data_IF_535726695063
#
_entry.id   IF_535726695063
#
_cell.length_a   1.000
_cell.length_b   1.000
_cell.length_c   1.000
_cell.angle_alpha   90.00
_cell.angle_beta   90.00
_cell.angle_gamma   90.00
#
_symmetry.space_group_name_H-M   'P 1'
#
loop_
_entity.id
_entity.type
_entity.pdbx_description
1 polymer ?
#
# COMPACT_ATOMS: atom_id res chain seq x y z
N UNK A 1 33.80 -26.18 -23.48
CA UNK A 1 33.79 -26.29 -21.65
C UNK A 1 33.49 -24.70 -21.37
N UNK A 2 31.98 -24.90 -20.89
CA UNK A 2 31.66 -23.53 -20.22
C UNK A 2 31.99 -23.02 -19.02
N UNK A 3 31.57 -21.63 -19.07
CA UNK A 3 31.36 -20.49 -18.53
C UNK A 3 31.81 -21.23 -16.89
N UNK A 4 32.33 -19.52 -16.27
CA UNK A 4 31.90 -19.51 -14.85
C UNK A 4 31.81 -17.75 -14.90
N UNK A 5 30.60 -17.37 -14.99
CA UNK A 5 30.08 -15.55 -14.65
C UNK A 5 30.16 -15.38 -13.00
N UNK A 6 31.26 -14.99 -12.16
CA UNK A 6 30.77 -14.11 -10.84
C UNK A 6 29.17 -13.90 -10.31
N UNK A 7 28.95 -13.76 -9.40
CA UNK A 7 27.37 -12.79 -9.12
C UNK A 7 27.86 -11.33 -8.69
N UNK A 8 27.53 -10.80 -9.47
CA UNK A 8 27.70 -9.08 -9.34
C UNK A 8 26.74 -9.15 -8.23
N UNK A 9 26.98 -8.67 -6.62
CA UNK A 9 26.15 -8.20 -5.82
C UNK A 9 25.61 -7.01 -6.07
N UNK A 10 24.31 -7.19 -6.27
CA UNK A 10 22.71 -6.58 -6.48
C UNK A 10 22.97 -5.49 -5.08
N UNK A 11 23.37 -4.17 -5.17
CA UNK A 11 22.99 -2.93 -4.18
C UNK A 11 21.72 -2.87 -3.82
N UNK A 12 21.58 -2.46 -2.57
CA UNK A 12 20.11 -2.20 -2.11
C UNK A 12 19.92 -0.99 -2.33
N UNK A 13 18.64 -1.11 -2.76
CA UNK A 13 17.69 0.68 -2.94
C UNK A 13 18.24 1.39 -2.29
N UNK A 14 19.37 2.37 -2.16
CA UNK A 14 18.97 3.55 -1.25
C UNK A 14 18.01 4.24 -0.74
N UNK A 15 17.17 4.21 0.35
CA UNK A 15 15.80 4.98 0.93
C UNK A 15 15.73 6.33 -0.09
N UNK A 16 15.41 6.93 -1.34
CA UNK A 16 14.98 8.31 -1.31
C UNK A 16 13.96 8.58 -0.01
N UNK A 17 14.47 9.96 0.27
CA UNK A 17 13.57 10.69 1.04
C UNK A 17 12.68 10.96 0.56
N UNK A 18 11.48 10.74 0.79
CA UNK A 18 10.44 11.37 0.24
C UNK A 18 10.52 13.25 0.46
N UNK A 19 10.61 13.30 -0.52
CA UNK A 19 10.83 15.15 -0.46
C UNK A 19 9.62 16.17 -0.81
N UNK A 20 8.14 15.31 -1.06
CA UNK A 20 6.72 15.94 -1.41
C UNK A 20 5.94 15.14 -0.79
N UNK A 21 4.87 15.36 -0.46
CA UNK A 21 4.04 14.83 -0.04
C UNK A 21 2.87 15.12 -0.92
N UNK A 22 1.84 14.01 -0.90
CA UNK A 22 0.31 14.79 -1.93
C UNK A 22 -0.71 14.48 -1.34
N UNK A 23 -1.53 15.42 -0.90
CA UNK A 23 -2.91 15.25 -0.49
C UNK A 23 -3.97 14.91 -1.33
N UNK A 24 -4.20 13.63 -1.17
CA UNK A 24 -5.57 13.16 -2.08
C UNK A 24 -6.88 13.75 -2.09
N UNK A 25 -7.37 14.52 -2.72
CA UNK A 25 -8.76 15.37 -2.23
C UNK A 25 -9.96 14.76 -2.96
N UNK A 26 -9.49 13.38 -3.48
CA UNK A 26 -10.44 12.37 -4.04
C UNK A 26 -10.04 11.34 -4.39
N UNK A 27 -10.73 10.16 -4.12
CA UNK A 27 -10.89 8.53 -4.12
C UNK A 27 -11.51 7.96 -5.31
N UNK A 28 -11.48 7.76 -6.34
CA UNK A 28 -12.86 6.85 -7.38
C UNK A 28 -12.36 5.61 -7.52
N UNK A 29 -13.27 4.84 -7.43
CA UNK A 29 -13.64 3.66 -6.80
C UNK A 29 -14.19 2.94 -8.32
N UNK A 30 -13.98 2.37 -9.29
CA UNK A 30 -14.15 1.02 -10.07
C UNK A 30 -14.49 -0.18 -10.02
N UNK A 31 -15.56 -0.45 -9.63
CA UNK A 31 -15.63 -2.18 -9.83
C UNK A 31 -15.28 -3.08 -10.85
N UNK A 32 -15.31 -2.59 -11.96
CA UNK A 32 -14.92 -3.38 -13.41
C UNK A 32 -12.93 -3.29 -13.33
N UNK A 33 -12.30 -2.09 -12.68
CA UNK A 33 -11.47 -2.04 -12.87
C UNK A 33 -11.21 -0.79 -13.89
N UNK A 34 -10.26 -0.04 -14.25
CA UNK A 34 -9.67 1.58 -14.77
C UNK A 34 -9.06 0.73 -16.17
N UNK A 35 -9.49 0.49 -17.12
CA UNK A 35 -8.85 0.61 -18.38
C UNK A 35 -8.10 1.87 -18.55
N UNK A 36 -6.43 1.31 -18.83
CA UNK A 36 -4.82 2.48 -19.61
C UNK A 36 -5.72 4.12 -20.22
N UNK A 37 -6.82 3.95 -21.21
CA UNK A 37 -7.69 5.16 -21.76
C UNK A 37 -8.63 5.19 -20.76
N UNK A 38 -8.91 5.06 -20.02
CA UNK A 38 -9.93 5.76 -18.83
C UNK A 38 -8.87 6.00 -17.98
N UNK A 39 -7.84 5.86 -17.70
CA UNK A 39 -7.04 6.65 -16.90
C UNK A 39 -6.57 7.72 -17.32
N UNK A 40 -6.14 7.86 -18.74
CA UNK A 40 -5.77 8.98 -19.47
C UNK A 40 -6.47 10.12 -19.44
N UNK A 41 -7.32 9.53 -19.42
CA UNK A 41 -9.20 10.30 -19.85
C UNK A 41 -8.49 11.46 -17.95
N UNK A 42 -8.87 10.49 -17.23
CA UNK A 42 -9.03 10.82 -15.60
C UNK A 42 -7.81 12.10 -15.67
N UNK A 43 -7.00 11.49 -15.90
CA UNK A 43 -5.40 12.08 -15.51
C UNK A 43 -5.74 13.76 -16.58
N UNK A 44 -6.37 13.56 -17.98
CA UNK A 44 -6.43 14.75 -18.73
C UNK A 44 -7.43 15.72 -18.19
N UNK A 45 -8.72 15.53 -17.27
CA UNK A 45 -9.55 15.69 -16.77
C UNK A 45 -8.86 17.78 -16.53
N UNK A 46 -9.82 18.58 -16.40
CA UNK A 46 -9.44 19.74 -15.71
C UNK A 46 -9.48 19.62 -14.36
N UNK A 47 -8.66 20.49 -13.95
CA UNK A 47 -8.58 20.38 -12.01
C UNK A 47 -7.81 19.38 -11.75
N UNK A 48 -7.41 17.97 -12.36
CA UNK A 48 -6.96 16.88 -12.49
C UNK A 48 -4.90 17.54 -12.08
N UNK A 49 -4.23 17.26 -11.12
CA UNK A 49 -2.94 17.72 -10.83
C UNK A 49 -2.31 16.65 -10.66
N UNK A 50 -2.42 15.40 -10.09
CA UNK A 50 -1.68 13.81 -9.93
C UNK A 50 -2.67 13.11 -10.34
N UNK A 51 -2.40 11.99 -9.97
CA UNK A 51 -3.16 10.50 -9.92
C UNK A 51 -1.94 9.71 -9.90
N UNK A 52 -2.61 8.62 -8.85
CA UNK A 52 -2.46 7.25 -8.51
C UNK A 52 -3.31 6.16 -8.95
N UNK A 53 -2.74 5.13 -8.75
CA UNK A 53 -3.52 4.09 -8.71
C UNK A 53 -3.57 2.78 -7.91
N UNK A 54 -4.07 2.08 -7.17
CA UNK A 54 -3.98 0.91 -6.53
C UNK A 54 -5.26 -0.01 -6.76
N UNK A 55 -5.22 -1.04 -6.62
CA UNK A 55 -6.38 -1.89 -6.02
C UNK A 55 -7.25 -1.90 -5.08
N UNK A 56 -8.18 -1.88 -5.12
CA UNK A 56 -8.94 -1.48 -4.04
C UNK A 56 -9.89 -2.69 -4.07
N UNK A 57 -9.96 -3.73 -2.53
CA UNK A 57 -11.05 -4.66 -2.24
C UNK A 57 -11.71 -4.35 -0.74
N UNK A 58 -12.63 -4.79 -0.21
CA UNK A 58 -13.29 -4.93 1.14
C UNK A 58 -12.98 -6.49 0.80
N UNK A 59 -12.13 -6.93 2.32
CA UNK A 59 -11.79 -8.10 2.87
C UNK A 59 -12.49 -8.52 3.82
N UNK A 60 -11.88 -9.37 4.70
CA UNK A 60 -11.89 -9.42 5.87
C UNK A 60 -10.60 -10.09 6.85
N UNK A 61 -10.39 -9.19 7.83
CA UNK A 61 -9.39 -9.84 8.38
C UNK A 61 -9.70 -10.24 9.46
N UNK A 62 -9.40 -11.79 10.01
CA UNK A 62 -10.24 -12.51 11.19
C UNK A 62 -11.46 -12.48 11.50
N UNK A 63 -12.17 -12.62 9.97
CA UNK A 63 -13.45 -12.62 9.93
C UNK A 63 -13.95 -11.44 10.22
N UNK A 64 -13.42 -9.96 10.31
CA UNK A 64 -13.88 -8.30 10.25
C UNK A 64 -13.63 -8.19 8.63
N UNK A 65 -14.65 -7.21 8.35
CA UNK A 65 -14.87 -6.61 7.35
C UNK A 65 -14.01 -5.24 7.58
N UNK A 66 -12.83 -5.25 6.29
CA UNK A 66 -12.24 -4.09 6.79
C UNK A 66 -11.84 -3.83 4.87
N UNK A 67 -11.83 -2.23 4.38
CA UNK A 67 -11.26 -1.42 3.32
C UNK A 67 -9.79 -1.62 2.88
N UNK A 68 -9.28 -2.17 1.97
CA UNK A 68 -7.82 -2.14 1.60
C UNK A 68 -7.04 -1.88 0.21
N UNK A 69 -6.25 -0.91 0.61
CA UNK A 69 -5.26 -0.78 -1.26
C UNK A 69 -4.54 -1.23 -1.26
N UNK A 70 -4.25 -2.64 -2.44
CA UNK A 70 -2.91 -3.37 -2.79
C UNK A 70 -2.21 -1.94 -3.60
N UNK A 71 -1.22 -1.46 -3.17
CA UNK A 71 -0.69 -0.75 -3.15
C UNK A 71 0.96 -0.88 -3.97
N UNK A 72 1.58 0.07 -4.85
CA UNK A 72 3.24 0.14 -5.11
C UNK A 72 3.52 0.99 -3.93
N UNK A 73 4.41 0.67 -3.29
CA UNK A 73 5.37 1.47 -2.06
C UNK A 73 5.53 2.72 -2.85
N UNK A 74 6.46 2.32 -4.07
CA UNK A 74 7.41 3.48 -4.54
C UNK A 74 6.49 4.68 -4.90
N UNK A 75 5.46 4.24 -5.59
CA UNK A 75 4.03 5.33 -6.36
C UNK A 75 3.50 5.75 -5.44
N UNK A 76 3.00 5.23 -3.87
CA UNK A 76 2.21 5.40 -3.18
C UNK A 76 2.60 6.09 -2.14
N UNK A 77 3.44 6.17 -1.62
CA UNK A 77 4.53 6.52 -0.48
C UNK A 77 4.44 8.23 0.20
N UNK A 78 4.02 8.72 -1.20
CA UNK A 78 4.46 10.13 -1.25
C UNK A 78 2.58 10.80 -1.23
N UNK A 79 1.83 9.73 -0.76
CA UNK A 79 0.41 10.39 -1.24
C UNK A 79 -0.50 9.92 0.81
N UNK A 80 0.64 9.27 1.61
CA UNK A 80 0.13 9.43 3.16
C UNK A 80 0.44 10.39 3.60
N UNK A 81 0.07 10.33 4.51
CA UNK A 81 0.53 11.59 5.53
C UNK A 81 2.16 11.58 5.73
N UNK A 82 2.85 12.72 6.20
CA UNK A 82 3.82 12.68 6.09
C UNK A 82 5.04 11.85 7.37
N UNK A 83 4.18 11.80 8.54
CA UNK A 83 4.85 10.91 9.40
C UNK A 83 4.84 9.05 8.73
N UNK A 84 3.35 8.95 8.25
CA UNK A 84 3.47 7.54 7.41
C UNK A 84 4.68 7.77 6.48
N UNK A 85 4.59 8.80 5.22
CA UNK A 85 5.16 8.63 4.10
C UNK A 85 6.87 8.58 5.01
N UNK A 86 7.66 9.13 5.72
CA UNK A 86 8.90 8.68 6.47
C UNK A 86 9.32 7.83 7.28
N UNK A 87 8.25 7.04 7.48
CA UNK A 87 8.56 6.05 8.23
C UNK A 87 8.96 4.73 7.70
N UNK A 88 10.44 4.50 7.17
CA UNK A 88 10.99 3.75 6.65
C UNK A 88 10.56 1.74 7.32
N UNK A 89 10.26 2.03 8.25
CA UNK A 89 9.86 0.37 8.82
C UNK A 89 8.65 -0.13 8.23
N UNK A 90 7.59 1.11 8.38
CA UNK A 90 6.40 0.66 7.72
C UNK A 90 6.73 0.25 6.04
N UNK A 91 7.09 1.26 5.15
CA UNK A 91 7.35 0.69 4.05
C UNK A 91 8.56 -0.56 3.26
N UNK A 92 9.63 -0.38 4.62
CA UNK A 92 10.18 -2.24 4.16
C UNK A 92 8.80 -3.10 4.48
N UNK A 93 8.38 -3.01 5.39
CA UNK A 93 7.45 -4.28 5.81
C UNK A 93 6.38 -4.68 4.58
N UNK A 94 5.76 -3.15 3.77
CA UNK A 94 5.11 -3.82 2.60
C UNK A 94 5.88 -3.81 1.56
N UNK A 95 7.14 -3.66 1.26
CA UNK A 95 7.49 -4.13 0.76
C UNK A 95 8.38 -5.66 0.61
N UNK A 96 8.01 -6.00 1.76
CA UNK A 96 8.49 -7.58 2.43
C UNK A 96 6.86 -8.56 2.12
N UNK A 97 6.07 -7.79 1.36
CA UNK A 97 4.83 -8.28 1.69
C UNK A 97 3.67 -8.53 3.03
N UNK A 98 4.35 -8.01 3.98
CA UNK A 98 3.25 -7.58 4.93
C UNK A 98 2.60 -6.72 5.07
N UNK A 99 1.10 -6.88 5.52
CA UNK A 99 0.47 -5.56 5.20
C UNK A 99 0.55 -4.67 6.44
N UNK A 100 -0.21 -3.23 6.22
CA UNK A 100 -0.02 -2.30 7.33
C UNK A 100 -1.14 -1.87 7.58
N UNK A 101 -1.84 -1.03 8.60
CA UNK A 101 -2.86 -0.53 9.05
C UNK A 101 -3.12 0.60 9.20
N UNK A 102 -4.28 0.80 9.78
CA UNK A 102 -4.17 2.48 10.31
C UNK A 102 -4.22 2.50 11.81
N UNK A 103 -3.74 3.00 12.84
CA UNK A 103 -3.79 2.92 14.21
C UNK A 103 -4.95 2.45 14.45
N UNK A 104 -6.32 3.22 14.10
CA UNK A 104 -7.50 3.21 14.32
C UNK A 104 -7.84 1.39 14.59
N UNK A 105 -7.68 0.66 13.34
CA UNK A 105 -7.75 -0.74 12.85
C UNK A 105 -6.84 -1.61 14.02
N UNK A 106 -5.50 -1.32 13.84
CA UNK A 106 -4.80 -2.05 14.96
C UNK A 106 -4.92 -1.76 16.47
N UNK A 107 -5.39 -0.92 16.92
CA UNK A 107 -5.78 -0.87 18.68
C UNK A 107 -7.13 -1.55 18.67
N UNK A 108 -7.96 -1.33 18.05
CA UNK A 108 -9.45 -1.61 17.85
C UNK A 108 -9.74 -3.53 17.79
N UNK A 109 -8.32 -3.85 17.01
CA UNK A 109 -8.32 -5.35 16.86
C UNK A 109 -7.34 -5.69 17.30
N UNK A 110 -6.66 -4.75 18.41
CA UNK A 110 -5.33 -5.90 19.09
C UNK A 110 -4.69 -6.54 18.09
N UNK A 111 -4.05 -5.63 16.91
CA UNK A 111 -2.90 -6.30 16.76
C UNK A 111 -1.78 -5.83 16.58
N UNK A 112 -0.84 -6.60 16.51
CA UNK A 112 0.61 -7.20 17.12
C UNK A 112 1.88 -7.27 15.55
N UNK A 113 2.72 -6.60 15.41
CA UNK A 113 3.73 -6.62 14.65
C UNK A 113 4.19 -7.98 14.58
N UNK A 114 4.64 -8.58 13.69
CA UNK A 114 4.95 -9.82 13.24
C UNK A 114 4.19 -11.00 13.71
N UNK A 115 3.11 -10.71 14.18
CA UNK A 115 1.99 -11.76 14.19
C UNK A 115 1.24 -11.98 12.81
N UNK A 116 1.10 -13.22 12.22
CA UNK A 116 -0.06 -13.77 11.12
C UNK A 116 -1.21 -13.62 11.00
N UNK A 117 -2.21 -12.93 10.69
CA UNK A 117 -3.78 -12.86 10.67
C UNK A 117 -4.25 -13.69 9.47
N UNK A 118 -5.52 -13.77 9.41
CA UNK A 118 -6.19 -14.58 8.22
C UNK A 118 -6.92 -13.65 7.66
N UNK A 119 -6.16 -13.59 6.70
CA UNK A 119 -7.18 -12.37 5.38
C UNK A 119 -8.13 -13.57 4.61
N UNK A 120 -8.99 -13.18 4.31
CA UNK A 120 -10.04 -13.65 3.55
C UNK A 120 -11.10 -13.03 2.72
N UNK A 121 -10.67 -12.95 1.10
CA UNK A 121 -11.50 -11.84 0.27
C UNK A 121 -12.09 -13.31 -0.70
N UNK A 122 -11.40 -13.55 -2.10
CA UNK A 122 -11.63 -14.41 -3.24
C UNK A 122 -10.87 -15.47 -2.91
N UNK A 123 -10.00 -15.55 -1.70
CA UNK A 123 -9.27 -16.61 -1.34
C UNK A 123 -8.51 -16.31 0.08
N UNK A 124 -8.33 -16.60 0.92
CA UNK A 124 -7.66 -17.05 1.99
C UNK A 124 -6.15 -17.62 2.18
N UNK A 125 -5.51 -16.37 3.16
CA UNK A 125 -4.22 -16.39 3.72
C UNK A 125 -3.36 -15.90 4.54
N UNK A 126 -2.91 -16.50 5.31
CA UNK A 126 -2.27 -15.46 6.28
C UNK A 126 -0.97 -14.69 6.03
N UNK A 127 -1.32 -13.41 6.16
CA UNK A 127 0.03 -12.57 6.26
C UNK A 127 0.12 -12.27 7.56
N UNK A 128 1.49 -11.19 7.65
CA UNK A 128 2.22 -11.06 8.64
C UNK A 128 1.62 -9.97 8.95
N UNK A 129 1.13 -9.03 9.90
CA UNK A 129 1.14 -7.70 10.19
C UNK A 129 2.22 -6.90 10.49
N UNK A 130 2.90 -6.24 10.10
CA UNK A 130 3.81 -4.94 9.46
C UNK A 130 3.98 -3.68 10.48
N UNK A 131 3.01 -3.31 10.92
CA UNK A 131 2.55 -2.42 11.60
C UNK A 131 1.28 -1.47 11.26
N UNK A 132 1.22 -0.28 12.27
CA UNK A 132 0.30 1.02 12.01
C UNK A 132 1.24 2.23 11.44
N UNK A 133 0.14 3.19 11.24
CA UNK A 133 0.29 4.67 10.62
C UNK A 133 -0.77 5.07 10.38
N UNK A 134 -0.94 6.60 10.44
CA UNK A 134 -2.11 7.03 9.73
C UNK A 134 -1.95 6.97 8.42
N UNK A 135 -2.98 6.32 7.35
CA UNK A 135 -3.10 6.30 5.90
C UNK A 135 -3.67 7.42 5.37
N UNK A 136 -4.21 8.86 6.01
CA UNK A 136 -4.88 9.33 5.55
C UNK A 136 -5.68 9.92 4.56
N UNK A 137 -6.19 8.47 4.39
CA UNK A 137 -7.60 8.22 3.38
C UNK A 137 -8.67 7.46 4.09
N UNK A 138 -9.75 8.13 4.27
CA UNK A 138 -10.61 8.32 5.18
C UNK A 138 -11.57 6.68 4.98
N UNK A 139 -11.69 5.60 5.31
CA UNK A 139 -12.29 4.92 4.91
C UNK A 139 -11.78 3.75 4.54
N UNK A 140 -9.95 3.79 4.36
CA UNK A 140 -9.15 2.86 3.98
C UNK A 140 -8.67 2.25 5.48
N UNK A 141 -8.84 1.24 5.54
CA UNK A 141 -8.45 0.25 7.06
C UNK A 141 -7.01 -0.07 6.63
N UNK A 142 -6.41 -0.54 5.61
CA UNK A 142 -5.17 -0.88 5.84
C UNK A 142 -4.63 -1.06 3.92
N UNK A 143 -3.16 -1.20 3.88
CA UNK A 143 -2.29 -1.47 2.91
C UNK A 143 -1.43 -2.33 2.95
#
# INVERSE_FOLDING_TARGET
MTASASPSAAATPSATSVRTIISPDLLVIEPSGLSARQLARVSAAAGVRQVVTADGAAIKLNGHRVNVLGVNPGQFRSWTPLATATDQRLWAALGQGRFVTSDRLAGRRNLHPGTKYLISGAGQEQLTFGGSAPLGIRGIDAL
#
